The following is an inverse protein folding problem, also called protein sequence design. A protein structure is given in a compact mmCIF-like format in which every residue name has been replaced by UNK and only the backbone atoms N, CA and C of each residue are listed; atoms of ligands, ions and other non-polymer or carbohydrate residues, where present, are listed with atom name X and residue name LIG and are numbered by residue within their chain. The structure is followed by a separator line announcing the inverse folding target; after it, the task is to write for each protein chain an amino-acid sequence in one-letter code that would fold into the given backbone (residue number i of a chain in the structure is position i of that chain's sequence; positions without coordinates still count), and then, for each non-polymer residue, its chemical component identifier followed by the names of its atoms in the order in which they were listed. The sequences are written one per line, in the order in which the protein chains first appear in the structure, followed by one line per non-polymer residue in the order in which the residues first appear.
data_IF_792056023481
#
_entry.id   IF_792056023481
#
_cell.length_a   1.000
_cell.length_b   1.000
_cell.length_c   1.000
_cell.angle_alpha   90.00
_cell.angle_beta   90.00
_cell.angle_gamma   90.00
#
_symmetry.space_group_name_H-M   'P 1'
#
loop_
_entity.id
_entity.type
_entity.pdbx_description
1 polymer ?
#
# COMPACT_ATOMS: atom_id res chain seq x y z
N UNK A 1 2.38 6.26 -15.86
CA UNK A 1 3.70 5.53 -15.79
C UNK A 1 4.05 6.23 -14.76
N UNK A 2 5.07 5.47 -13.51
CA UNK A 2 5.77 6.05 -12.61
C UNK A 2 6.67 6.48 -12.62
N UNK A 3 7.19 7.59 -12.21
CA UNK A 3 8.25 8.18 -12.91
C UNK A 3 9.08 8.22 -11.27
N UNK A 4 10.53 8.36 -11.58
CA UNK A 4 11.60 8.37 -10.34
C UNK A 4 11.09 9.99 -9.24
N UNK A 5 10.68 10.75 -10.24
CA UNK A 5 10.17 11.95 -9.41
C UNK A 5 9.63 11.59 -8.19
N UNK A 6 7.88 10.59 -8.80
CA UNK A 6 6.90 10.20 -7.80
C UNK A 6 7.50 9.56 -6.79
N UNK A 7 8.42 8.19 -7.03
CA UNK A 7 8.95 7.45 -6.17
C UNK A 7 9.39 8.47 -4.66
N UNK A 8 10.74 9.83 -5.20
CA UNK A 8 10.99 10.18 -4.39
C UNK A 8 9.59 11.36 -4.05
N UNK A 9 9.17 12.24 -4.51
CA UNK A 9 8.00 12.75 -3.90
C UNK A 9 6.89 11.32 -2.39
N UNK A 10 6.48 10.70 -2.85
CA UNK A 10 6.25 9.71 -2.18
C UNK A 10 6.93 9.30 -0.85
N UNK A 11 8.12 9.08 -1.29
CA UNK A 11 9.32 8.62 -0.24
C UNK A 11 9.62 9.68 1.00
N UNK A 12 9.26 10.94 0.47
CA UNK A 12 9.37 12.12 1.65
C UNK A 12 8.57 12.28 1.54
N UNK A 13 7.06 11.84 1.32
CA UNK A 13 5.52 11.86 2.01
C UNK A 13 5.30 10.96 3.24
N UNK A 14 6.74 9.93 2.98
CA UNK A 14 6.80 8.47 3.82
C UNK A 14 7.73 8.87 4.94
N UNK A 15 8.79 9.68 4.80
CA UNK A 15 9.55 10.15 6.04
C UNK A 15 8.79 11.27 6.96
N UNK A 16 8.72 11.98 6.24
CA UNK A 16 7.97 13.21 6.97
C UNK A 16 6.81 13.34 8.05
N UNK A 17 6.08 12.64 7.49
CA UNK A 17 4.74 12.20 7.83
C UNK A 17 5.01 10.95 8.97
N UNK A 18 5.69 10.05 9.25
CA UNK A 18 6.28 8.83 9.86
C UNK A 18 4.97 7.83 9.99
N UNK A 19 5.13 7.79 8.50
CA UNK A 19 3.70 6.48 7.97
C UNK A 19 4.64 5.62 8.09
N UNK A 20 4.00 4.72 9.10
CA UNK A 20 4.31 3.64 9.81
C UNK A 20 3.74 2.18 8.40
N UNK A 21 2.90 2.50 7.26
CA UNK A 21 3.01 1.34 6.00
C UNK A 21 2.13 1.72 5.13
N UNK A 22 2.62 1.08 4.27
CA UNK A 22 2.06 1.37 2.51
C UNK A 22 1.42 -0.12 2.37
N UNK A 23 0.36 0.35 1.49
CA UNK A 23 -0.45 -0.76 1.05
C UNK A 23 -0.10 -1.29 -0.72
N UNK A 24 0.13 -2.50 -0.76
CA UNK A 24 -0.04 -3.12 -2.17
C UNK A 24 -1.31 -3.16 -2.80
N UNK A 25 -1.52 -3.01 -4.39
CA UNK A 25 -2.40 -3.32 -4.77
C UNK A 25 -2.17 -4.58 -6.34
N UNK A 26 -2.59 -5.48 -6.93
CA UNK A 26 -2.44 -6.59 -7.85
C UNK A 26 -1.63 -5.99 -9.09
N UNK A 27 -2.59 -4.58 -9.62
CA UNK A 27 -1.99 -3.43 -10.67
C UNK A 27 -0.97 -3.02 -10.40
N UNK A 28 -0.04 -2.90 -9.26
CA UNK A 28 1.65 -2.01 -8.82
C UNK A 28 2.41 -3.01 -9.01
N UNK A 29 3.65 -2.65 -10.01
CA UNK A 29 4.63 -3.93 -10.44
C UNK A 29 5.36 -3.52 -8.71
N UNK A 30 5.79 -4.49 -8.09
CA UNK A 30 6.70 -4.81 -6.74
C UNK A 30 7.67 -4.33 -6.75
N UNK A 31 8.17 -3.94 -7.59
CA UNK A 31 9.61 -3.01 -8.00
C UNK A 31 9.32 -1.58 -7.89
N UNK A 32 8.31 -0.63 -8.67
CA UNK A 32 7.89 0.31 -7.99
C UNK A 32 7.91 0.49 -6.37
N UNK A 33 6.97 -0.58 -5.42
CA UNK A 33 7.20 -0.47 -4.41
C UNK A 33 8.40 -0.58 -3.74
N UNK A 34 9.06 -1.46 -4.00
CA UNK A 34 10.46 -1.80 -3.40
C UNK A 34 11.22 -0.40 -3.61
N UNK A 35 11.27 0.20 -4.59
CA UNK A 35 11.96 1.54 -4.86
C UNK A 35 11.66 3.05 -3.91
N UNK A 36 10.19 2.73 -3.31
CA UNK A 36 9.72 3.81 -2.81
C UNK A 36 9.83 3.15 -1.27
N UNK A 37 9.84 1.86 -1.16
CA UNK A 37 10.77 1.83 -0.06
C UNK A 37 11.67 2.14 0.55
N UNK A 38 12.61 1.68 -0.53
CA UNK A 38 14.54 1.68 -0.34
C UNK A 38 14.17 2.71 -0.17
N UNK A 39 14.09 3.85 -1.10
CA UNK A 39 14.27 5.50 -1.05
C UNK A 39 13.47 6.02 0.47
N UNK A 40 12.36 5.80 1.01
CA UNK A 40 11.82 6.26 2.22
C UNK A 40 12.68 5.33 3.13
N UNK A 41 13.16 4.25 3.43
CA UNK A 41 14.26 3.79 4.31
C UNK A 41 15.72 4.52 4.70
N UNK A 42 15.90 5.01 3.46
CA UNK A 42 17.30 5.99 3.06
C UNK A 42 17.08 7.11 3.83
N UNK A 43 15.74 7.54 3.72
CA UNK A 43 15.12 8.87 4.97
C UNK A 43 15.31 8.68 5.98
N UNK A 44 15.66 7.40 6.96
CA UNK A 44 14.93 7.26 8.30
C UNK A 44 13.89 6.78 8.46
N UNK A 45 13.01 6.22 7.45
CA UNK A 45 11.90 6.25 7.38
C UNK A 45 11.52 4.54 8.28
N UNK A 46 10.83 4.12 9.03
CA UNK A 46 10.41 2.99 9.90
C UNK A 46 9.06 2.70 8.82
N UNK A 47 9.62 2.03 7.56
CA UNK A 47 8.11 1.81 6.89
C UNK A 47 7.98 0.41 6.51
N UNK A 48 6.65 -0.18 6.38
CA UNK A 48 6.24 -1.84 6.49
C UNK A 48 5.50 -1.93 5.65
N UNK A 49 5.08 -2.96 4.76
CA UNK A 49 4.12 -3.69 4.15
C UNK A 49 2.73 -3.88 4.97
N UNK A 50 1.77 -3.05 4.84
CA UNK A 50 -0.09 -3.47 5.55
C UNK A 50 -0.30 -4.60 5.07
N UNK A 51 -0.20 -5.04 3.69
CA UNK A 51 -0.95 -5.88 2.81
C UNK A 51 -1.50 -5.62 1.30
N UNK A 52 -1.78 -6.46 0.72
CA UNK A 52 -2.45 -6.14 -0.69
C UNK A 52 -4.29 -5.68 0.18
N UNK A 53 -4.31 -4.46 -1.22
CA UNK A 53 -6.10 -4.35 -1.24
C UNK A 53 -6.57 -4.37 -2.11
N UNK A 54 -7.67 -4.36 -2.11
CA UNK A 54 -8.51 -4.79 -3.57
C UNK A 54 -8.92 -3.10 -3.99
N UNK A 55 -8.24 -3.06 -5.06
CA UNK A 55 -8.86 -1.73 -5.88
C UNK A 55 -9.46 -1.66 -7.02
N UNK A 56 -9.82 -2.08 -7.88
CA UNK A 56 -10.44 -2.45 -9.27
C UNK A 56 -11.22 -3.60 -9.22
N UNK A 57 -10.72 -4.32 -8.67
CA UNK A 57 -11.27 -5.35 -8.82
C UNK A 57 -11.50 -6.06 -6.98
N UNK A 58 -12.81 -6.69 -6.48
CA UNK A 58 -13.21 -7.45 -5.97
C UNK A 58 -12.26 -8.51 -6.07
N UNK A 59 -12.40 -9.28 -4.53
CA UNK A 59 -12.10 -10.71 -4.14
C UNK A 59 -12.27 -11.63 -5.45
N UNK A 60 -12.09 -12.99 -5.25
CA UNK A 60 -12.79 -13.90 -5.89
C UNK A 60 -14.55 -14.39 -6.01
N UNK A 61 -15.14 -14.42 -6.68
CA UNK A 61 -16.40 -14.99 -6.15
C UNK A 61 -16.82 -15.85 -5.81
N UNK A 62 -17.65 -15.91 -4.49
CA UNK A 62 -18.16 -16.66 -3.42
C UNK A 62 -17.03 -16.58 -2.43
N UNK A 63 -16.47 -15.86 -2.27
CA UNK A 63 -15.49 -15.22 -1.29
C UNK A 63 -16.34 -13.92 -0.37
N UNK A 64 -16.12 -13.34 1.12
CA UNK A 64 -16.46 -12.72 1.42
C UNK A 64 -16.13 -11.44 0.69
N UNK A 65 -14.52 -11.26 0.30
CA UNK A 65 -14.27 -10.41 -0.26
C UNK A 65 -14.54 -9.96 -1.68
N UNK A 66 -15.17 -11.19 -2.08
CA UNK A 66 -15.88 -10.96 -3.75
C UNK A 66 -17.11 -10.62 -3.80
N UNK A 67 -17.78 -9.92 -2.62
CA UNK A 67 -18.69 -8.82 -2.78
C UNK A 67 -18.66 -6.92 -2.39
N UNK A 68 -18.90 -6.17 -3.28
CA UNK A 68 -18.32 -4.95 -2.80
C UNK A 68 -18.52 -4.44 -0.88
N UNK A 69 -19.17 -4.78 -0.07
CA UNK A 69 -19.25 -4.73 1.14
C UNK A 69 -18.50 -5.19 1.58
N UNK A 70 -17.65 -6.81 1.29
CA UNK A 70 -17.02 -7.28 1.95
C UNK A 70 -15.54 -7.09 1.63
N UNK A 71 -15.61 -6.31 0.43
CA UNK A 71 -14.35 -5.78 -0.18
C UNK A 71 -13.56 -4.74 0.79
N UNK A 72 -14.58 -3.70 1.14
CA UNK A 72 -14.50 -2.47 1.57
C UNK A 72 -14.02 -3.00 3.19
N UNK A 73 -15.15 -3.67 3.32
CA UNK A 73 -14.65 -4.00 5.16
C UNK A 73 -13.09 -5.10 5.02
N UNK A 74 -13.08 -5.89 4.12
CA UNK A 74 -11.85 -6.46 4.47
C UNK A 74 -10.19 -5.42 4.59
N UNK A 75 -10.19 -3.98 3.14
CA UNK A 75 -9.36 -3.44 3.17
C UNK A 75 -9.10 -2.29 4.53
N UNK A 76 -10.76 -2.00 5.09
CA UNK A 76 -10.78 -1.36 5.78
C UNK A 76 -9.88 -1.88 7.33
N UNK A 77 -10.18 -3.08 7.65
CA UNK A 77 -9.55 -3.99 8.64
C UNK A 77 -8.29 -4.58 8.24
N UNK A 78 -7.77 -4.38 7.03
CA UNK A 78 -5.91 -3.76 6.70
C UNK A 78 -5.24 -3.01 6.65
N UNK A 79 -6.19 -1.85 6.59
CA UNK A 79 -5.40 -0.71 6.39
C UNK A 79 -5.63 -0.38 7.98
N UNK A 80 -6.58 -0.76 8.87
CA UNK A 80 -6.96 -0.23 10.56
C UNK A 80 -5.15 -1.20 10.97
N UNK A 81 -5.50 -2.33 10.79
CA UNK A 81 -4.13 -3.26 11.24
C UNK A 81 -2.70 -2.90 11.06
N UNK A 82 -2.53 -1.92 9.71
CA UNK A 82 -1.39 -2.12 9.61
C UNK A 82 -1.25 -0.65 10.09
N UNK A 83 -1.78 0.48 10.28
CA UNK A 83 -1.35 1.70 10.83
C UNK A 83 -1.60 1.96 12.61
N UNK A 84 -1.70 0.36 13.26
CA UNK A 84 -1.76 0.46 14.15
C UNK A 84 0.13 0.85 14.91
#
# INVERSE_FOLDING_TARGET
EVTTADIDRVAAIVADRGVRAVFVESSVSGQTLEAVLAAARNRGAEISIGGELFSDAAGAAGTPEGTYVGMLRANTDRIVAGLR
#
